data_IF_162011699491
#
_entry.id   IF_162011699491
#
_cell.length_a   1.000
_cell.length_b   1.000
_cell.length_c   1.000
_cell.angle_alpha   90.00
_cell.angle_beta   90.00
_cell.angle_gamma   90.00
#
_symmetry.space_group_name_H-M   'P 1'
#
loop_
_entity.id
_entity.type
_entity.pdbx_description
1 polymer ?
#
# COMPACT_ATOMS: atom_id res chain seq x y z
N UNK A 1 25.65 13.13 -24.27
CA UNK A 1 26.49 12.19 -22.80
C UNK A 1 26.18 12.98 -21.59
N UNK A 2 25.90 14.22 -21.69
CA UNK A 2 25.28 14.73 -19.77
C UNK A 2 23.79 14.14 -19.26
N UNK A 3 22.93 13.86 -20.66
CA UNK A 3 21.51 13.43 -20.10
C UNK A 3 21.97 12.12 -19.71
N UNK A 4 22.61 11.46 -21.04
CA UNK A 4 22.10 9.85 -20.68
C UNK A 4 23.18 9.51 -19.16
N UNK A 5 24.55 10.09 -19.52
CA UNK A 5 25.16 9.81 -18.23
C UNK A 5 24.03 9.93 -16.98
N UNK A 6 23.60 11.11 -16.45
CA UNK A 6 22.43 11.46 -15.43
C UNK A 6 21.31 10.13 -15.61
N UNK A 7 20.36 10.27 -16.28
CA UNK A 7 19.58 8.88 -16.93
C UNK A 7 19.95 7.52 -16.45
N UNK A 8 21.11 7.07 -17.04
CA UNK A 8 21.22 5.87 -16.49
C UNK A 8 21.55 5.42 -15.13
N UNK A 9 21.81 7.10 -14.37
CA UNK A 9 22.78 7.19 -12.65
C UNK A 9 21.07 6.84 -12.16
N UNK A 10 20.06 7.91 -12.71
CA UNK A 10 18.37 7.70 -12.17
C UNK A 10 18.61 5.98 -12.17
N UNK A 11 18.12 5.07 -13.41
CA UNK A 11 17.50 3.84 -13.70
C UNK A 11 18.34 2.83 -12.84
N UNK A 12 19.52 3.00 -12.72
CA UNK A 12 20.39 2.62 -11.05
C UNK A 12 19.54 2.48 -9.92
N UNK A 13 18.93 3.30 -9.94
CA UNK A 13 18.59 3.63 -8.61
C UNK A 13 16.86 2.59 -8.42
N UNK A 14 16.39 2.65 -9.59
CA UNK A 14 15.22 1.23 -9.37
C UNK A 14 15.63 0.06 -9.28
N UNK A 15 16.99 -0.07 -9.02
CA UNK A 15 17.17 -1.77 -8.53
C UNK A 15 16.93 -1.78 -7.31
N UNK A 16 16.91 -1.23 -5.81
CA UNK A 16 16.84 -1.32 -4.89
C UNK A 16 15.14 -1.72 -4.36
N UNK A 17 14.58 -0.58 -5.04
CA UNK A 17 12.88 -0.42 -4.60
C UNK A 17 12.36 -1.87 -5.47
N UNK A 18 12.84 -2.02 -6.70
CA UNK A 18 12.37 -3.22 -7.32
C UNK A 18 12.27 -4.54 -6.45
N UNK A 19 13.41 -4.91 -6.45
CA UNK A 19 13.74 -5.92 -5.13
C UNK A 19 13.12 -5.96 -4.35
N UNK A 20 13.23 -5.11 -3.39
CA UNK A 20 12.30 -4.73 -2.01
C UNK A 20 10.73 -4.99 -2.33
N UNK A 21 10.07 -4.96 -3.49
CA UNK A 21 9.00 -5.17 -3.91
C UNK A 21 8.68 -6.20 -4.16
N UNK A 22 9.69 -7.60 -4.63
CA UNK A 22 9.85 -8.82 -4.59
C UNK A 22 9.89 -9.44 -3.39
N UNK A 23 10.72 -8.54 -2.31
CA UNK A 23 10.75 -9.00 -0.92
C UNK A 23 9.14 -8.96 -0.06
N UNK A 24 8.52 -8.35 -0.24
CA UNK A 24 7.61 -7.88 0.20
C UNK A 24 6.11 -8.76 -0.22
N UNK A 25 6.42 -9.41 -1.26
CA UNK A 25 5.29 -10.28 -2.01
C UNK A 25 5.99 -11.55 -1.82
N UNK A 26 7.20 -12.10 -0.81
CA UNK A 26 7.66 -13.07 -0.28
C UNK A 26 7.00 -13.38 0.75
N UNK A 27 7.94 -12.31 1.74
CA UNK A 27 6.98 -12.31 2.19
C UNK A 27 5.57 -12.64 2.95
N UNK A 28 4.35 -12.15 1.99
CA UNK A 28 3.30 -12.08 1.95
C UNK A 28 2.64 -13.62 1.64
N UNK A 29 3.43 -13.58 0.36
CA UNK A 29 3.09 -15.01 -0.13
C UNK A 29 3.65 -16.38 1.08
N UNK A 30 4.59 -16.37 1.61
CA UNK A 30 4.85 -17.64 3.01
C UNK A 30 3.84 -17.33 4.27
N UNK A 31 3.35 -16.20 4.43
CA UNK A 31 2.12 -16.01 5.15
C UNK A 31 0.81 -16.50 5.01
N UNK A 32 0.81 -16.93 3.66
CA UNK A 32 -0.74 -16.73 2.97
C UNK A 32 -0.46 -18.95 3.03
N UNK A 33 0.76 -19.23 2.71
CA UNK A 33 1.04 -20.70 2.87
C UNK A 33 0.75 -21.24 4.27
N UNK A 34 1.36 -20.73 5.44
CA UNK A 34 1.19 -20.69 6.70
C UNK A 34 0.20 -20.85 6.92
N UNK A 35 -0.63 -20.31 6.62
CA UNK A 35 -2.24 -19.73 6.91
C UNK A 35 -3.28 -20.96 6.48
N UNK A 36 -2.44 -21.15 4.98
CA UNK A 36 -3.61 -22.38 4.46
C UNK A 36 -2.98 -23.54 5.23
N UNK A 37 -1.81 -24.31 5.29
CA UNK A 37 -1.20 -25.15 6.28
C UNK A 37 -1.68 -25.61 7.32
N UNK A 38 -2.32 -24.62 8.06
CA UNK A 38 -3.10 -24.52 9.38
C UNK A 38 -4.23 -25.99 9.40
N UNK A 39 -4.84 -25.92 8.17
CA UNK A 39 -5.80 -26.67 8.01
C UNK A 39 -5.71 -28.24 8.00
N UNK A 40 -4.68 -28.13 7.85
CA UNK A 40 -3.38 -29.39 7.77
C UNK A 40 -2.77 -29.75 9.29
N UNK A 41 -3.33 -29.57 10.66
CA UNK A 41 -3.06 -29.18 11.71
C UNK A 41 -3.77 -30.76 12.55
N UNK A 42 -4.13 -31.48 11.84
CA UNK A 42 -4.59 -32.79 12.18
C UNK A 42 -3.60 -33.91 11.97
N UNK A 43 -2.62 -33.52 10.60
CA UNK A 43 -1.61 -34.38 10.53
C UNK A 43 0.26 -33.70 10.44
N UNK A 44 0.38 -33.22 11.68
CA UNK A 44 1.83 -32.11 11.98
C UNK A 44 2.87 -32.58 11.07
N UNK A 45 3.00 -33.35 10.68
CA UNK A 45 4.25 -34.13 9.61
C UNK A 45 4.00 -33.85 8.42
N UNK A 46 2.72 -34.00 7.80
CA UNK A 46 2.43 -33.39 6.30
C UNK A 46 2.11 -31.83 6.70
N UNK A 47 1.85 -31.44 7.46
CA UNK A 47 1.74 -29.67 7.36
C UNK A 47 3.83 -29.11 7.16
N UNK A 48 4.23 -30.14 8.15
CA UNK A 48 5.60 -29.34 8.03
C UNK A 48 6.24 -29.31 7.29
N UNK A 49 6.18 -30.71 6.26
CA UNK A 49 6.99 -30.93 4.95
C UNK A 49 5.81 -30.66 4.00
N UNK A 50 4.64 -29.92 3.93
CA UNK A 50 3.83 -29.57 3.01
C UNK A 50 4.59 -27.71 3.20
N UNK A 51 4.43 -26.83 4.32
CA UNK A 51 5.10 -25.95 4.26
C UNK A 51 6.42 -25.92 3.86
N UNK A 52 7.36 -26.77 4.09
CA UNK A 52 9.03 -26.75 3.96
C UNK A 52 9.14 -27.14 2.78
N UNK A 53 8.07 -27.91 1.79
CA UNK A 53 8.57 -28.14 0.25
C UNK A 53 8.12 -26.62 -1.08
N UNK A 54 6.62 -25.96 -0.44
CA UNK A 54 6.26 -24.69 -0.90
C UNK A 54 7.27 -23.87 -0.66
N UNK A 55 7.34 -23.17 0.71
CA UNK A 55 8.55 -22.30 0.42
C UNK A 55 9.91 -22.46 -0.03
N UNK A 56 10.19 -23.37 -0.05
CA UNK A 56 11.80 -23.93 -0.56
C UNK A 56 10.98 -23.80 -2.19
N UNK A 57 10.40 -23.97 -2.39
CA UNK A 57 10.11 -23.24 -4.08
C UNK A 57 9.91 -22.10 -4.20
N UNK A 58 9.15 -21.65 -3.78
CA UNK A 58 9.08 -19.98 -3.43
C UNK A 58 10.32 -19.32 -2.83
N UNK A 59 11.40 -19.81 -2.59
CA UNK A 59 12.76 -18.93 -2.44
C UNK A 59 13.27 -19.44 -3.90
N UNK A 60 13.37 -20.74 -4.41
CA UNK A 60 13.83 -20.72 -5.56
C UNK A 60 13.28 -19.23 -6.83
N UNK A 61 11.89 -19.64 -6.86
CA UNK A 61 11.36 -18.36 -7.58
C UNK A 61 11.55 -16.83 -7.27
N UNK A 62 12.07 -16.62 -5.49
CA UNK A 62 12.29 -15.08 -5.21
C UNK A 62 13.65 -15.22 -6.05
N UNK A 63 15.06 -15.69 -6.24
CA UNK A 63 15.60 -15.98 -7.06
C UNK A 63 15.96 -15.31 -8.63
N UNK A 64 15.59 -16.23 -9.06
CA UNK A 64 15.18 -15.89 -10.50
C UNK A 64 13.98 -14.93 -11.15
N UNK A 65 13.04 -14.72 -10.14
CA UNK A 65 12.53 -13.36 -10.21
C UNK A 65 13.34 -11.95 -10.00
N UNK A 66 13.99 -12.25 -8.76
CA UNK A 66 14.92 -11.16 -8.99
C UNK A 66 15.74 -10.60 -9.98
N UNK A 67 16.47 -11.72 -10.37
CA UNK A 67 17.37 -11.99 -11.85
C UNK A 67 16.92 -11.35 -12.71
N UNK A 68 15.58 -11.64 -13.44
CA UNK A 68 14.61 -10.83 -14.16
C UNK A 68 14.22 -9.98 -13.93
N UNK A 69 13.99 -9.23 -12.55
CA UNK A 69 13.99 -7.82 -12.48
C UNK A 69 15.02 -7.02 -12.75
N UNK A 70 16.06 -7.60 -11.88
CA UNK A 70 17.47 -6.95 -12.54
C UNK A 70 17.77 -6.85 -14.15
N UNK A 71 17.37 -7.73 -14.91
CA UNK A 71 17.79 -7.99 -16.18
C UNK A 71 17.21 -6.71 -17.03
N UNK A 72 15.60 -6.87 -16.95
CA UNK A 72 14.76 -5.43 -17.14
C UNK A 72 15.69 -4.52 -17.07
N UNK A 73 16.07 -4.13 -16.01
CA UNK A 73 16.37 -2.56 -15.35
C UNK A 73 17.65 -2.40 -16.59
N UNK A 74 18.46 -3.68 -16.19
CA UNK A 74 19.51 -3.24 -17.36
C UNK A 74 19.05 -3.38 -18.76
N UNK A 75 18.34 -4.04 -18.87
CA UNK A 75 17.85 -3.31 -20.53
C UNK A 75 17.25 -2.02 -20.58
N UNK A 76 16.80 -1.20 -19.53
CA UNK A 76 16.09 -0.04 -19.45
C UNK A 76 17.77 0.56 -19.67
N UNK A 77 18.68 0.70 -18.69
CA UNK A 77 19.66 1.10 -18.59
C UNK A 77 20.80 1.22 -20.35
N UNK A 78 20.52 -0.27 -20.72
CA UNK A 78 21.46 -0.71 -21.63
C UNK A 78 21.19 0.34 -23.08
N UNK A 79 19.84 0.47 -23.05
CA UNK A 79 19.21 1.91 -24.37
C UNK A 79 18.85 2.96 -24.18
N UNK A 80 19.00 4.13 -24.39
CA UNK A 80 17.80 5.45 -24.19
C UNK A 80 17.17 5.61 -25.35
N UNK A 81 15.92 5.23 -25.53
CA UNK A 81 15.20 5.13 -26.68
C UNK A 81 14.12 6.92 -26.62
N UNK A 82 15.42 7.78 -27.04
CA UNK A 82 14.84 9.29 -27.61
C UNK A 82 13.44 9.26 -28.31
N UNK A 83 13.51 8.35 -29.18
CA UNK A 83 11.98 8.25 -30.48
C UNK A 83 11.00 7.73 -29.40
N UNK A 84 10.76 7.85 -28.09
CA UNK A 84 9.68 7.21 -27.31
C UNK A 84 8.19 8.68 -27.79
N UNK A 85 7.17 8.24 -27.97
CA UNK A 85 6.14 9.30 -28.06
C UNK A 85 5.93 9.60 -27.29
N UNK A 86 6.24 9.45 -25.79
CA UNK A 86 5.84 10.73 -24.51
C UNK A 86 7.01 11.24 -24.41
N UNK A 87 8.17 11.35 -24.70
CA UNK A 87 9.12 11.56 -24.69
C UNK A 87 9.17 13.56 -25.19
N UNK A 88 9.38 14.57 -24.68
CA UNK A 88 9.19 16.17 -24.88
C UNK A 88 10.20 16.27 -25.84
N UNK A 89 11.58 15.70 -26.18
CA UNK A 89 12.40 16.13 -27.33
C UNK A 89 12.86 17.09 -26.91
N UNK A 90 14.20 17.60 -27.79
CA UNK A 90 15.06 18.40 -26.87
C UNK A 90 14.63 20.22 -27.75
N UNK A 91 13.75 19.98 -28.65
CA UNK A 91 12.96 21.55 -29.17
C UNK A 91 12.35 21.97 -28.10
N UNK A 92 11.51 21.63 -27.59
CA UNK A 92 10.41 21.48 -26.56
C UNK A 92 10.88 21.60 -25.07
N UNK A 93 12.21 20.81 -24.82
CA UNK A 93 12.80 21.24 -23.61
C UNK A 93 13.22 22.60 -23.19
N UNK A 94 14.14 23.08 -24.70
CA UNK A 94 14.34 24.55 -24.89
C UNK A 94 14.01 25.30 -24.90
N UNK A 95 12.19 25.54 -25.01
CA UNK A 95 11.22 26.33 -25.18
C UNK A 95 10.69 26.31 -24.02
N UNK A 96 10.84 25.08 -22.49
CA UNK A 96 10.58 25.54 -21.85
C UNK A 96 11.13 25.91 -20.90
N UNK A 97 12.62 26.04 -21.36
CA UNK A 97 13.83 26.53 -20.09
C UNK A 97 13.77 28.16 -20.51
N UNK A 98 13.41 28.53 -21.98
CA UNK A 98 13.46 29.75 -22.11
C UNK A 98 12.25 30.82 -21.45
N UNK A 99 11.28 30.11 -21.66
CA UNK A 99 10.01 30.52 -20.78
C UNK A 99 10.14 30.82 -19.04
N UNK A 100 11.19 29.90 -18.48
CA UNK A 100 11.34 30.12 -17.41
C UNK A 100 12.25 31.15 -17.18
N UNK A 101 13.35 31.95 -18.14
CA UNK A 101 14.16 32.61 -18.36
C UNK A 101 13.19 34.30 -18.46
N UNK A 102 12.06 34.06 -19.06
CA UNK A 102 11.39 35.04 -18.99
C UNK A 102 10.33 35.34 -17.75
N UNK A 103 10.25 34.45 -17.25
CA UNK A 103 9.72 34.45 -15.68
C UNK A 103 10.94 34.58 -14.62
N UNK A 104 11.49 35.58 -14.75
CA UNK A 104 12.25 36.12 -13.23
C UNK A 104 11.38 37.20 -12.39
N UNK A 105 9.91 36.71 -12.38
CA UNK A 105 8.62 36.80 -11.71
C UNK A 105 7.27 36.49 -11.88
N UNK A 106 7.05 35.75 -11.27
CA UNK A 106 5.48 35.40 -11.58
C UNK A 106 4.92 36.81 -10.43
N UNK A 107 4.13 37.78 -10.90
CA UNK A 107 3.81 38.87 -10.37
C UNK A 107 3.30 38.88 -9.16
N UNK A 108 3.06 37.28 -8.93
CA UNK A 108 2.12 37.40 -7.14
C UNK A 108 2.83 35.92 -6.32
N UNK A 109 4.04 35.82 -6.72
CA UNK A 109 4.61 34.58 -5.63
C UNK A 109 4.99 35.37 -4.90
N UNK A 110 4.73 34.53 -3.44
CA UNK A 110 5.61 35.47 -2.04
C UNK A 110 6.51 34.54 -2.33
N UNK A 111 7.24 35.79 -1.54
CA UNK A 111 8.59 35.19 -1.09
C UNK A 111 8.91 35.07 -0.05
N UNK A 112 8.14 35.60 0.81
CA UNK A 112 8.61 35.77 2.39
C UNK A 112 7.05 36.34 2.89
N UNK A 113 6.58 35.97 4.20
CA UNK A 113 5.35 36.47 5.20
C UNK A 113 6.47 36.45 6.64
N UNK A 114 5.82 37.63 7.17
CA UNK A 114 6.34 37.40 9.34
C UNK A 114 6.24 38.92 9.74
N UNK A 115 6.44 39.10 10.87
CA UNK A 115 5.68 40.10 11.48
C UNK A 115 7.21 41.14 11.40
N UNK A 116 6.92 42.14 11.01
CA UNK A 116 7.53 43.53 11.36
C UNK A 116 7.34 44.74 11.87
N UNK A 117 8.72 45.15 12.76
CA UNK A 117 7.77 46.57 13.38
C UNK A 117 8.42 47.75 12.49
N UNK A 118 7.35 48.37 11.96
CA UNK A 118 7.42 49.85 11.97
C UNK A 118 7.85 51.01 13.07
N UNK A 119 8.99 50.97 12.86
CA UNK A 119 9.47 52.19 14.02
C UNK A 119 9.00 53.67 14.16
N UNK A 120 8.73 54.51 12.73
CA UNK A 120 8.65 55.57 12.53
C UNK A 120 6.98 55.99 11.72
N UNK A 121 6.32 55.56 12.85
CA UNK A 121 5.01 55.72 12.31
C UNK A 121 4.88 57.29 14.15
N UNK A 122 4.98 58.50 12.77
CA UNK A 122 4.66 59.65 14.00
C UNK A 122 3.95 59.58 15.18
N UNK A 123 5.10 60.31 16.08
CA UNK A 123 4.65 60.38 17.62
C UNK A 123 3.32 60.61 18.11
N UNK A 124 2.45 61.16 17.33
CA UNK A 124 1.54 62.21 17.26
C UNK A 124 0.13 60.95 17.19
N UNK A 125 0.39 59.76 17.30
CA UNK A 125 -0.24 58.64 16.32
C UNK A 125 -0.27 57.18 16.81
N UNK A 126 0.61 57.18 17.63
CA UNK A 126 0.87 56.21 18.69
C UNK A 126 1.98 55.30 17.92
N UNK A 127 2.70 55.21 18.60
CA UNK A 127 4.07 53.95 18.94
C UNK A 127 4.64 53.48 17.74
N UNK A 128 5.45 52.54 17.68
CA UNK A 128 6.07 51.60 17.04
C UNK A 128 5.10 50.56 16.93
N UNK A 129 4.52 50.50 15.86
CA UNK A 129 3.53 48.88 15.15
C UNK A 129 4.14 48.01 15.13
N UNK A 130 3.62 46.65 14.67
CA UNK A 130 3.82 45.31 14.56
C UNK A 130 2.54 45.34 13.58
N UNK A 131 3.48 44.70 12.53
CA UNK A 131 2.31 44.23 11.30
C UNK A 131 2.57 42.77 10.70
N UNK A 132 1.72 42.01 10.01
CA UNK A 132 2.44 41.11 9.19
C UNK A 132 2.48 41.69 7.90
N UNK A 133 3.67 41.69 7.26
CA UNK A 133 4.71 41.38 6.34
C UNK A 133 4.12 40.13 5.01
N UNK A 134 4.29 40.28 3.88
CA UNK A 134 4.19 39.79 2.82
C UNK A 134 5.05 40.55 1.81
N UNK A 135 5.62 39.76 1.20
CA UNK A 135 7.16 40.34 0.79
C UNK A 135 6.95 39.50 -1.05
N UNK A 136 6.24 39.99 -2.25
CA UNK A 136 6.34 39.10 -3.64
C UNK A 136 7.56 39.93 -4.00
N UNK A 137 7.30 39.51 -5.30
CA UNK A 137 8.62 40.27 -6.87
C UNK A 137 8.51 41.50 -6.89
N UNK A 138 7.26 41.91 -6.22
CA UNK A 138 6.66 43.50 -7.09
C UNK A 138 6.20 44.37 -5.88
N UNK A 139 6.22 43.67 -5.31
CA UNK A 139 5.85 44.49 -3.68
C UNK A 139 6.03 43.69 -2.52
N UNK A 140 6.22 45.03 -1.32
CA UNK A 140 5.89 44.63 -0.05
C UNK A 140 4.80 45.30 0.39
N UNK A 141 3.95 44.39 0.80
CA UNK A 141 2.34 45.13 1.58
C UNK A 141 2.58 44.25 2.86
N UNK A 142 1.76 45.41 3.82
CA UNK A 142 1.37 44.67 5.13
C UNK A 142 -0.25 45.02 5.25
N UNK A 143 -0.26 44.24 6.26
CA UNK A 143 -1.20 43.74 7.05
C UNK A 143 -1.53 43.95 8.88
N UNK A 144 -2.62 44.45 8.54
CA UNK A 144 -3.26 44.26 10.38
C UNK A 144 -2.68 43.11 11.46
N UNK A 145 -2.93 41.94 10.72
CA UNK A 145 -2.92 40.35 10.88
C UNK A 145 -2.22 39.57 10.18
N UNK A 146 -2.07 38.55 10.47
CA UNK A 146 -1.98 37.04 9.56
C UNK A 146 -3.01 36.52 8.81
N UNK A 147 -4.31 36.67 9.23
CA UNK A 147 -5.31 36.49 8.20
C UNK A 147 -5.44 37.15 7.22
N UNK A 148 -4.79 38.13 6.80
CA UNK A 148 -4.42 39.08 5.60
C UNK A 148 -5.77 39.89 4.97
N UNK A 149 -6.58 39.57 5.35
CA UNK A 149 -7.59 40.78 5.76
C UNK A 149 -7.80 42.13 5.05
N UNK A 150 -7.02 42.95 6.55
CA UNK A 150 -6.96 44.29 5.93
C UNK A 150 -5.88 44.78 5.62
N UNK A 151 -5.40 44.97 4.46
CA UNK A 151 -4.40 45.57 3.80
C UNK A 151 -4.20 47.03 4.43
N UNK A 152 -3.29 47.34 4.63
CA UNK A 152 -2.91 48.50 5.47
C UNK A 152 -2.36 48.98 4.16
N UNK A 153 -0.81 48.99 3.31
CA UNK A 153 -0.76 49.35 2.12
C UNK A 153 0.20 48.25 2.00
N UNK A 154 0.49 49.07 0.68
CA UNK A 154 1.42 48.16 -0.69
C UNK A 154 1.72 49.00 -1.36
N UNK A 155 3.49 48.46 -0.80
CA UNK A 155 4.74 49.19 -1.61
C UNK A 155 5.44 48.52 -3.14
N UNK A 156 4.95 48.91 -3.91
CA UNK A 156 5.88 48.75 -5.11
C UNK A 156 7.40 48.64 -5.13
N UNK A 157 8.26 47.80 -5.33
CA UNK A 157 9.52 47.59 -4.74
C UNK A 157 10.00 48.47 -5.80
N UNK A 158 9.68 49.15 -6.82
CA UNK A 158 10.40 49.80 -7.87
C UNK A 158 11.46 51.47 -7.31
N UNK A 159 12.60 51.04 -7.32
CA UNK A 159 13.73 52.27 -6.88
C UNK A 159 13.71 52.06 -5.81
N UNK A 160 13.56 50.67 -4.52
CA UNK A 160 13.89 50.61 -3.29
C UNK A 160 15.55 50.18 -2.98
N UNK A 161 16.04 51.10 -2.27
CA UNK A 161 17.47 50.34 -1.99
C UNK A 161 17.20 49.81 -0.35
N UNK A 162 17.68 48.95 0.79
CA UNK A 162 17.95 48.76 1.45
C UNK A 162 19.20 49.79 2.37
N UNK A 163 19.13 50.45 3.50
CA UNK A 163 20.06 50.90 4.08
C UNK A 163 20.71 50.31 5.60
N UNK A 164 21.17 49.74 6.16
CA UNK A 164 21.88 49.82 7.61
C UNK A 164 21.44 50.89 8.41
N UNK A 165 20.89 50.99 9.68
CA UNK A 165 20.48 52.12 10.82
C UNK A 165 20.80 51.58 12.01
N UNK A 166 21.72 53.00 12.13
CA UNK A 166 22.67 52.50 13.33
C UNK A 166 21.43 52.40 14.94
N UNK A 167 22.10 51.56 16.18
CA UNK A 167 20.86 50.94 16.57
C UNK A 167 20.96 52.40 17.86
N UNK A 168 19.32 52.82 17.93
CA UNK A 168 19.31 53.92 18.71
C UNK A 168 19.75 53.54 20.60
N UNK A 169 20.06 54.51 21.35
CA UNK A 169 20.87 54.11 22.81
C UNK A 169 19.70 53.46 23.46
N UNK A 170 18.39 53.36 23.17
CA UNK A 170 17.06 52.58 24.29
C UNK A 170 16.70 51.35 23.12
N UNK A 171 16.87 50.61 22.13
CA UNK A 171 16.08 50.27 21.75
C UNK A 171 16.88 48.79 21.44
N UNK A 172 16.47 47.50 22.09
CA UNK A 172 16.63 45.93 21.77
C UNK A 172 17.04 45.68 20.64
N UNK A 173 15.62 46.23 19.68
CA UNK A 173 15.47 45.46 18.30
C UNK A 173 16.39 46.09 17.42
N UNK A 174 16.78 44.78 15.84
CA UNK A 174 17.45 44.96 15.00
C UNK A 174 16.87 45.92 13.88
N UNK A 175 17.34 46.68 13.21
CA UNK A 175 16.64 47.64 12.38
C UNK A 175 17.25 47.59 10.62
N UNK A 176 16.74 47.92 10.04
CA UNK A 176 17.15 48.43 8.65
C UNK A 176 16.11 49.27 7.98
N UNK A 177 16.62 50.37 7.20
CA UNK A 177 15.84 51.26 6.77
C UNK A 177 15.65 50.51 4.79
N UNK A 178 13.88 50.84 4.41
CA UNK A 178 13.52 51.03 3.01
C UNK A 178 13.64 52.49 2.48
N UNK A 179 14.45 52.93 1.52
CA UNK A 179 14.24 54.33 0.59
C UNK A 179 13.79 53.91 -0.56
N UNK A 180 13.48 55.45 -1.11
CA UNK A 180 13.75 55.18 -2.38
C UNK A 180 14.45 56.17 -2.99
N UNK A 181 15.39 55.45 -4.63
CA UNK A 181 16.59 56.62 -4.87
C UNK A 181 16.15 57.64 -5.47
N UNK A 182 14.79 57.84 -6.08
CA UNK A 182 14.15 58.98 -6.54
C UNK A 182 13.92 60.24 -5.71
N UNK A 183 14.11 59.85 -4.13
CA UNK A 183 13.52 60.52 -3.26
C UNK A 183 12.17 60.68 -3.21
N UNK A 184 11.56 59.99 -3.59
CA UNK A 184 10.24 59.86 -3.34
C UNK A 184 9.70 59.30 -1.88
N UNK A 185 8.54 59.33 -1.61
CA UNK A 185 8.09 59.35 -0.33
C UNK A 185 7.59 57.46 -0.65
N UNK A 186 8.28 56.62 0.49
CA UNK A 186 7.93 55.17 0.90
C UNK A 186 6.65 55.01 1.44
N UNK A 187 6.36 55.56 2.13
CA UNK A 187 4.79 55.84 3.22
C UNK A 187 4.67 57.08 3.93
N UNK A 188 3.30 57.34 2.96
CA UNK A 188 3.13 58.76 3.40
C UNK A 188 3.55 59.83 2.98
N UNK A 189 4.01 60.51 4.06
CA UNK A 189 5.04 61.38 4.41
C UNK A 189 6.73 60.99 4.61
N UNK A 190 6.89 60.24 4.88
CA UNK A 190 8.24 59.44 5.04
C UNK A 190 8.65 59.03 3.83
N UNK A 191 10.39 59.52 3.89
CA UNK A 191 11.14 59.22 2.64
C UNK A 191 11.55 57.83 2.92
N UNK A 192 11.45 57.05 4.08
CA UNK A 192 11.99 56.03 4.08
C UNK A 192 11.19 55.19 5.32
N UNK A 193 11.46 53.81 5.19
CA UNK A 193 10.35 53.08 6.45
C UNK A 193 11.51 52.98 7.29
N UNK A 194 11.38 52.36 8.43
CA UNK A 194 12.56 51.34 9.00
C UNK A 194 11.82 50.55 10.08
N UNK A 195 12.45 49.36 9.39
CA UNK A 195 11.55 47.91 9.84
C UNK A 195 12.53 47.33 10.85
N UNK A 196 12.06 46.68 12.13
CA UNK A 196 12.62 46.42 13.07
C UNK A 196 12.28 44.66 13.24
N UNK A 197 13.17 44.06 13.66
CA UNK A 197 13.30 42.57 13.75
C UNK A 197 14.23 42.14 15.45
N UNK A 198 13.20 41.36 15.85
CA UNK A 198 13.68 40.94 17.43
C UNK A 198 15.40 40.14 17.42
N UNK A 199 15.62 39.84 16.58
CA UNK A 199 17.13 39.21 16.21
C UNK A 199 17.92 39.53 14.97
N UNK A 200 19.51 39.66 15.14
CA UNK A 200 20.14 40.04 13.58
C UNK A 200 19.96 39.07 12.70
N UNK A 201 19.53 37.62 12.93
CA UNK A 201 19.13 36.81 11.91
C UNK A 201 18.13 36.78 11.11
N UNK A 202 16.98 37.40 11.84
CA UNK A 202 15.70 37.76 11.17
C UNK A 202 16.15 38.97 10.43
N UNK A 203 16.51 39.80 10.37
CA UNK A 203 17.33 41.12 9.77
C UNK A 203 17.75 40.82 8.83
N UNK A 204 18.84 39.77 8.83
CA UNK A 204 19.75 39.35 7.73
C UNK A 204 18.96 38.22 6.80
N UNK A 205 18.17 37.73 7.32
CA UNK A 205 16.90 36.90 6.60
C UNK A 205 15.88 37.60 5.82
N UNK A 206 15.60 38.75 6.32
CA UNK A 206 14.72 39.40 5.85
C UNK A 206 15.68 40.15 4.50
N UNK A 207 16.74 41.08 4.56
CA UNK A 207 17.56 41.35 3.57
C UNK A 207 17.77 40.54 1.95
N UNK A 208 18.13 39.19 3.01
CA UNK A 208 18.41 38.13 1.93
C UNK A 208 17.06 37.90 1.38
N UNK A 209 15.85 37.93 1.86
CA UNK A 209 14.76 38.05 1.07
C UNK A 209 14.35 38.91 -0.09
N UNK A 210 14.61 40.16 0.56
CA UNK A 210 14.34 41.40 -0.17
C UNK A 210 15.81 41.60 -1.52
N UNK A 211 16.75 40.93 -1.53
CA UNK A 211 17.82 40.71 -2.28
C UNK A 211 17.18 39.64 -3.57
N UNK A 212 16.74 38.62 -3.19
CA UNK A 212 15.62 37.77 -4.32
C UNK A 212 14.82 38.62 -4.69
N UNK A 213 13.58 39.45 -4.02
CA UNK A 213 13.30 40.32 -5.23
C UNK A 213 13.57 41.99 -5.65
N UNK A 214 14.97 41.85 -5.84
CA UNK A 214 16.00 43.02 -6.69
C UNK A 214 15.89 43.72 -5.48
N UNK A 215 15.90 44.37 -4.79
CA UNK A 215 15.97 45.25 -3.66
C UNK A 215 17.26 45.05 -2.73
N UNK A 216 18.81 45.94 -3.55
CA UNK A 216 19.95 45.89 -3.50
C UNK A 216 20.15 46.44 -2.02
N UNK A 217 21.18 46.04 -1.19
CA UNK A 217 21.69 47.05 -0.12
C UNK A 217 22.52 48.17 -0.78
N UNK A 218 22.15 49.62 -0.25
CA UNK A 218 22.74 50.45 -0.67
C UNK A 218 24.76 50.51 -0.52
N UNK A 219 25.48 50.31 -1.87
CA UNK A 219 26.95 50.72 -1.80
C UNK A 219 27.63 51.51 -0.68
N UNK A 220 27.63 51.36 0.35
CA UNK A 220 28.95 52.52 1.27
C UNK A 220 29.97 52.78 -0.13
N UNK A 221 29.43 53.89 -0.15
CA UNK A 221 30.89 54.74 -1.23
C UNK A 221 31.82 55.26 0.01
N UNK A 222 32.27 53.95 0.69
CA UNK A 222 33.82 54.27 1.05
C UNK A 222 34.75 53.75 0.19
N UNK A 223 35.41 54.83 -0.67
CA UNK A 223 36.74 54.87 -1.31
C UNK A 223 37.89 53.94 -0.02
N UNK A 224 37.76 52.56 -0.78
CA UNK A 224 38.87 51.96 0.03
C UNK A 224 38.78 50.67 -1.18
N UNK A 225 39.71 50.89 -2.15
CA UNK A 225 40.70 50.27 -3.49
C UNK A 225 41.19 48.89 -1.62
N UNK A 226 40.74 48.18 -1.86
CA UNK A 226 41.23 46.56 -1.37
C UNK A 226 40.41 45.51 -1.41
N UNK A 227 40.75 44.55 -2.33
CA UNK A 227 40.98 42.99 -2.56
C UNK A 227 40.51 42.36 -1.64
N UNK A 228 39.03 42.72 -1.53
CA UNK A 228 37.53 41.84 -1.54
C UNK A 228 37.30 40.85 -2.78
N UNK A 229 37.82 39.73 -2.80
CA UNK A 229 37.62 38.37 -3.96
C UNK A 229 36.22 38.16 -3.95
N UNK A 230 35.09 38.92 -5.11
CA UNK A 230 34.03 38.67 -6.02
C UNK A 230 34.15 37.13 -6.24
N UNK A 231 34.39 36.22 -4.89
CA UNK A 231 33.68 35.10 -5.22
C UNK A 231 32.19 34.93 -5.19
N UNK A 232 31.19 35.67 -5.77
CA UNK A 232 30.01 35.65 -6.78
C UNK A 232 30.36 34.89 -7.87
N UNK A 233 29.97 33.65 -7.60
CA UNK A 233 29.88 32.73 -8.68
C UNK A 233 28.63 32.94 -9.82
N UNK A 234 29.48 33.69 -10.93
CA UNK A 234 28.88 33.84 -11.58
C UNK A 234 28.78 32.90 -12.63
N UNK A 235 27.56 32.02 -12.53
CA UNK A 235 27.31 30.95 -13.43
C UNK A 235 26.76 31.72 -14.57
N UNK A 236 27.33 31.24 -15.74
CA UNK A 236 27.33 31.16 -17.14
C UNK A 236 26.04 31.65 -17.60
N UNK A 237 25.09 32.28 -17.77
CA UNK A 237 23.69 32.28 -18.36
C UNK A 237 23.34 31.19 -19.34
N UNK A 238 24.27 31.25 -19.98
CA UNK A 238 24.17 29.62 -21.03
C UNK A 238 24.19 28.36 -20.56
N UNK A 239 25.07 28.43 -19.61
CA UNK A 239 25.35 26.93 -18.76
C UNK A 239 23.64 26.93 -18.09
N UNK A 240 23.32 27.57 -17.47
CA UNK A 240 22.11 27.56 -16.76
C UNK A 240 21.01 26.82 -17.11
N UNK A 241 21.09 27.67 -18.55
CA UNK A 241 19.51 27.14 -19.51
C UNK A 241 20.03 25.90 -20.22
N UNK A 242 21.64 25.42 -20.33
CA UNK A 242 21.68 23.85 -20.85
C UNK A 242 21.48 23.05 -19.58
N UNK A 243 21.35 23.48 -18.47
CA UNK A 243 21.36 22.40 -17.28
C UNK A 243 19.89 22.31 -17.23
N UNK A 244 19.00 23.47 -17.15
CA UNK A 244 17.53 23.39 -17.20
C UNK A 244 16.97 22.43 -18.34
N UNK A 245 17.78 22.51 -19.49
CA UNK A 245 17.19 22.01 -20.60
C UNK A 245 17.86 20.73 -20.39
N UNK A 246 18.92 20.02 -20.13
CA UNK A 246 18.60 18.60 -19.66
C UNK A 246 17.94 18.02 -18.52
N UNK A 247 17.74 18.43 -17.69
CA UNK A 247 16.87 18.81 -16.00
C UNK A 247 15.95 18.29 -16.82
N UNK A 248 14.86 19.05 -17.71
CA UNK A 248 13.97 18.56 -18.28
C UNK A 248 13.63 17.58 -19.51
N UNK A 249 14.38 17.47 -19.91
CA UNK A 249 14.52 15.69 -20.89
C UNK A 249 15.22 14.61 -19.95
N UNK A 250 15.63 15.36 -18.36
CA UNK A 250 16.12 13.93 -18.16
C UNK A 250 14.51 13.47 -16.95
N UNK A 251 13.88 14.50 -16.67
CA UNK A 251 12.54 14.60 -16.29
C UNK A 251 11.73 14.38 -16.50
N UNK A 252 11.80 14.46 -18.14
CA UNK A 252 10.65 13.53 -19.48
C UNK A 252 11.20 12.30 -19.43
N UNK A 253 12.29 11.70 -19.47
CA UNK A 253 12.89 10.28 -19.83
C UNK A 253 12.57 9.62 -18.54
N UNK A 254 12.56 9.91 -17.38
CA UNK A 254 12.85 9.41 -15.60
C UNK A 254 10.74 8.62 -15.83
N UNK A 255 10.15 10.13 -16.15
CA UNK A 255 8.96 9.31 -15.91
C UNK A 255 8.21 8.31 -16.94
N UNK A 256 8.90 8.49 -18.09
CA UNK A 256 8.77 6.95 -18.87
C UNK A 256 9.07 6.13 -17.94
N UNK A 257 10.22 6.06 -18.18
CA UNK A 257 10.84 4.50 -17.20
C UNK A 257 10.06 4.65 -16.02
N UNK A 258 9.79 5.26 -15.49
CA UNK A 258 8.64 4.89 -13.98
C UNK A 258 7.55 4.52 -14.74
N UNK A 259 7.35 4.74 -15.12
CA UNK A 259 5.43 4.38 -15.62
C UNK A 259 6.17 2.68 -16.07
N UNK A 260 6.90 2.69 -17.37
CA UNK A 260 7.14 1.15 -17.81
C UNK A 260 7.08 0.39 -16.54
N UNK A 261 8.39 0.69 -15.51
CA UNK A 261 8.67 -0.32 -14.74
C UNK A 261 7.96 -0.44 -13.45
N UNK A 262 6.84 0.56 -13.11
CA UNK A 262 5.78 0.21 -12.27
C UNK A 262 4.79 -0.82 -13.14
N UNK A 263 4.47 -0.79 -14.48
CA UNK A 263 3.55 -1.91 -15.46
C UNK A 263 4.38 -3.39 -15.27
N UNK A 264 5.77 -3.14 -15.48
CA UNK A 264 6.04 -4.43 -15.43
C UNK A 264 6.69 -4.89 -14.52
N UNK A 265 6.99 -4.71 -13.23
CA UNK A 265 7.02 -4.81 -12.26
C UNK A 265 6.10 -6.34 -11.77
N UNK A 266 4.59 -5.23 -11.15
CA UNK A 266 3.68 -6.46 -11.07
C UNK A 266 3.71 -7.45 -12.07
N UNK A 267 3.94 -7.44 -12.92
CA UNK A 267 3.58 -8.37 -14.01
C UNK A 267 4.71 -10.11 -14.46
N UNK A 268 6.27 -9.29 -14.11
CA UNK A 268 6.96 -9.83 -13.87
C UNK A 268 7.09 -10.81 -12.69
N UNK A 269 6.89 -10.10 -11.67
CA UNK A 269 6.44 -11.05 -10.07
C UNK A 269 4.95 -12.26 -10.26
N UNK A 270 3.93 -11.45 -10.83
CA UNK A 270 2.80 -12.29 -10.95
C UNK A 270 2.89 -13.95 -12.26
N UNK A 271 3.69 -13.57 -13.36
CA UNK A 271 3.54 -14.59 -13.88
C UNK A 271 4.95 -15.81 -13.36
N UNK A 272 6.04 -15.10 -13.21
CA UNK A 272 7.33 -16.24 -12.79
C UNK A 272 7.61 -16.46 -11.00
N UNK A 273 6.27 -15.71 -10.39
CA UNK A 273 6.53 -16.68 -8.88
C UNK A 273 5.01 -17.07 -8.58
N UNK A 274 4.29 -16.31 -8.23
CA UNK A 274 2.57 -16.64 -8.25
C UNK A 274 1.66 -17.00 -9.27
N UNK A 275 1.95 -17.54 -10.58
CA UNK A 275 1.52 -18.39 -11.06
C UNK A 275 2.01 -19.53 -10.65
N UNK A 276 3.80 -19.54 -11.34
CA UNK A 276 4.35 -20.71 -10.91
C UNK A 276 4.04 -21.43 -9.61
N UNK A 277 4.05 -21.01 -8.57
CA UNK A 277 3.47 -21.56 -7.18
C UNK A 277 2.40 -22.16 -7.05
N UNK A 278 1.44 -21.44 -7.78
CA UNK A 278 -0.09 -22.03 -7.94
C UNK A 278 0.02 -22.87 -8.50
N UNK A 279 0.56 -23.28 -10.02
CA UNK A 279 0.98 -24.29 -10.62
C UNK A 279 1.91 -25.54 -10.16
N UNK A 280 2.87 -25.28 -9.27
CA UNK A 280 3.67 -26.05 -8.38
C UNK A 280 2.77 -26.54 -7.44
N UNK A 281 2.24 -25.75 -6.58
CA UNK A 281 1.26 -26.39 -5.99
C UNK A 281 0.26 -28.14 -6.36
N UNK A 282 -0.60 -26.81 -7.47
CA UNK A 282 -1.41 -27.91 -8.19
C UNK A 282 -1.29 -29.04 -8.80
N UNK A 283 -0.32 -29.53 -9.12
CA UNK A 283 0.20 -29.95 -10.26
C UNK A 283 1.98 -30.93 -9.86
N UNK A 284 2.31 -30.51 -8.86
CA UNK A 284 3.70 -31.37 -8.64
C UNK A 284 4.17 -31.62 -6.97
N UNK A 285 3.04 -30.81 -6.30
CA UNK A 285 3.63 -30.67 -4.65
C UNK A 285 3.44 -32.31 -3.99
N UNK A 286 1.89 -32.41 -4.78
CA UNK A 286 1.66 -34.14 -4.40
C UNK A 286 2.87 -34.99 -5.13
N UNK A 287 3.57 -35.00 -6.22
CA UNK A 287 4.48 -36.12 -6.09
C UNK A 287 5.41 -36.01 -5.46
N UNK A 288 6.12 -34.39 -4.78
CA UNK A 288 7.01 -34.64 -3.70
C UNK A 288 6.57 -35.48 -2.53
N UNK A 289 5.20 -34.78 -2.32
CA UNK A 289 4.71 -35.23 -1.06
C UNK A 289 5.21 -36.94 -1.39
N UNK A 290 4.73 -37.92 -1.90
CA UNK A 290 4.63 -38.90 -2.63
C UNK A 290 6.46 -39.48 -2.56
N UNK A 291 7.26 -38.92 -3.06
CA UNK A 291 8.45 -38.99 -3.36
C UNK A 291 9.06 -39.02 -1.80
N UNK A 292 8.76 -38.67 -0.78
CA UNK A 292 8.54 -39.26 0.78
C UNK A 292 9.31 -40.20 0.71
N UNK A 293 10.05 -40.98 1.53
CA UNK A 293 10.78 -42.47 1.80
C UNK A 293 9.66 -42.88 2.88
N UNK A 294 9.08 -42.18 3.33
CA UNK A 294 7.74 -42.84 4.83
C UNK A 294 6.89 -42.24 4.94
N UNK A 295 5.42 -42.57 3.70
CA UNK A 295 4.63 -41.74 3.73
C UNK A 295 3.62 -42.48 4.97
N UNK A 296 3.89 -43.24 6.35
CA UNK A 296 2.86 -44.15 7.59
C UNK A 296 3.69 -42.73 7.90
N UNK A 297 4.78 -42.32 8.58
CA UNK A 297 4.85 -41.24 9.27
C UNK A 297 4.28 -39.64 8.74
N UNK A 298 4.19 -39.11 7.18
CA UNK A 298 4.22 -38.35 7.67
C UNK A 298 2.41 -38.15 8.01
N UNK A 299 2.01 -38.84 7.54
CA UNK A 299 0.49 -39.50 7.86
C UNK A 299 0.16 -39.26 9.21
N UNK A 300 1.16 -39.50 10.21
CA UNK A 300 0.62 -39.90 11.71
C UNK A 300 -0.56 -38.52 12.57
N UNK A 301 -1.39 -38.76 12.87
CA UNK A 301 -2.32 -38.44 13.53
C UNK A 301 -1.81 -36.93 14.53
N UNK A 302 -2.04 -36.25 14.70
CA UNK A 302 -1.87 -35.53 16.10
C UNK A 302 -2.45 -36.53 17.35
N UNK A 303 -1.45 -35.93 18.53
CA UNK A 303 -1.94 -36.39 19.68
C UNK A 303 -3.88 -35.94 19.75
N UNK A 304 -4.02 -34.91 20.02
CA UNK A 304 -5.06 -34.46 19.93
C UNK A 304 -6.60 -34.74 19.02
N UNK A 305 -5.85 -35.60 17.79
CA UNK A 305 -7.26 -35.57 16.77
C UNK A 305 -6.99 -37.05 16.90
N UNK A 306 -6.28 -38.28 17.34
CA UNK A 306 -6.27 -39.37 18.16
C UNK A 306 -7.14 -39.14 19.11
N UNK A 307 -6.94 -38.32 20.40
CA UNK A 307 -7.72 -38.47 21.50
C UNK A 307 -9.18 -38.52 21.28
N UNK A 308 -9.34 -37.17 20.23
CA UNK A 308 -10.60 -36.97 19.83
C UNK A 308 -11.92 -38.25 18.87
N UNK A 309 -11.32 -39.14 18.08
CA UNK A 309 -11.21 -40.45 17.48
C UNK A 309 -11.51 -41.52 18.64
N UNK A 310 -10.47 -41.44 19.60
CA UNK A 310 -10.79 -42.14 21.27
C UNK A 310 -11.98 -42.33 21.89
N UNK A 311 -11.96 -40.89 21.88
CA UNK A 311 -13.27 -39.94 22.99
C UNK A 311 -15.06 -41.05 22.24
N UNK A 312 -14.66 -40.45 20.84
CA UNK A 312 -16.07 -40.75 20.07
C UNK A 312 -16.43 -42.01 19.37
N UNK A 313 -14.97 -43.69 19.55
CA UNK A 313 -15.17 -44.27 19.60
C UNK A 313 -15.98 -44.69 20.96
N UNK A 314 -15.38 -44.37 22.06
CA UNK A 314 -15.79 -44.77 23.17
C UNK A 314 -17.23 -44.31 23.16
N UNK A 315 -17.75 -42.88 23.28
CA UNK A 315 -18.59 -42.74 22.85
C UNK A 315 -19.87 -43.71 22.20
N UNK A 316 -19.44 -43.71 20.58
CA UNK A 316 -20.37 -44.67 19.74
C UNK A 316 -20.68 -46.17 20.42
N UNK A 317 -19.47 -46.86 20.79
CA UNK A 317 -19.89 -48.03 21.66
C UNK A 317 -20.73 -47.96 22.71
N UNK A 318 -20.56 -47.04 24.04
CA UNK A 318 -21.52 -46.67 24.71
C UNK A 318 -22.93 -46.95 24.22
N UNK A 319 -23.29 -45.46 23.58
CA UNK A 319 -24.63 -45.35 22.65
C UNK A 319 -24.87 -46.73 22.09
N UNK A 320 -24.34 -47.77 21.55
CA UNK A 320 -24.21 -48.63 20.67
C UNK A 320 -25.42 -49.76 21.76
N UNK A 321 -24.25 -49.85 22.89
CA UNK A 321 -24.54 -50.45 24.12
C UNK A 321 -26.18 -50.47 24.96
N UNK A 322 -26.38 -48.83 24.65
CA UNK A 322 -27.67 -48.39 25.52
C UNK A 322 -28.81 -48.91 24.44
N UNK A 323 -28.80 -48.78 23.51
CA UNK A 323 -30.10 -49.30 22.33
C UNK A 323 -29.85 -50.70 22.12
N UNK A 324 -29.08 -51.41 22.41
CA UNK A 324 -28.98 -52.76 23.04
C UNK A 324 -30.03 -52.91 24.18
N UNK A 325 -29.35 -52.65 25.24
CA UNK A 325 -30.16 -52.23 26.09
C UNK A 325 -32.02 -52.28 26.54
N UNK A 326 -32.04 -50.72 25.81
CA UNK A 326 -33.15 -50.48 25.34
C UNK A 326 -34.14 -51.66 24.46
N UNK A 327 -33.38 -51.84 23.29
CA UNK A 327 -34.00 -53.33 22.48
C UNK A 327 -34.16 -54.29 23.46
N UNK A 328 -33.38 -54.78 24.79
CA UNK A 328 -33.67 -55.97 25.03
C UNK A 328 -34.95 -55.67 26.42
N UNK A 329 -34.82 -54.38 26.82
CA UNK A 329 -35.94 -53.77 27.49
C UNK A 329 -37.66 -53.98 27.06
N UNK A 330 -37.30 -53.40 26.12
CA UNK A 330 -38.79 -53.69 25.13
C UNK A 330 -39.11 -55.20 24.55
N UNK A 331 -38.25 -55.72 24.34
CA UNK A 331 -38.87 -57.09 23.89
C UNK A 331 -39.39 -58.08 25.37
N UNK A 332 -38.64 -57.75 26.38
CA UNK A 332 -38.66 -58.87 27.95
C UNK A 332 -39.67 -58.13 28.90
N UNK A 333 -39.96 -57.00 28.63
CA UNK A 333 -41.15 -56.41 29.39
C UNK A 333 -42.68 -56.91 29.36
N UNK A 334 -43.57 -57.37 29.89
CA UNK A 334 -44.75 -57.81 29.35
C UNK A 334 -45.22 -56.67 29.95
N UNK A 335 -46.38 -55.75 29.05
CA UNK A 335 -47.31 -54.98 30.23
C UNK A 335 -48.39 -55.70 30.44
N UNK A 336 -48.29 -55.62 31.60
CA UNK A 336 -49.63 -56.26 32.33
C UNK A 336 -50.60 -55.35 31.98
N UNK A 337 -52.28 -55.68 31.46
CA UNK A 337 -53.40 -54.87 31.26
C UNK A 337 -54.18 -54.58 32.80
N UNK A 338 -54.24 -53.33 32.76
CA UNK A 338 -55.04 -52.71 33.77
C UNK A 338 -56.15 -53.53 34.12
N UNK A 339 -56.46 -53.84 35.31
CA UNK A 339 -57.40 -54.61 35.59
C UNK A 339 -58.77 -53.77 35.26
N UNK A 340 -60.28 -54.04 34.71
CA UNK A 340 -61.18 -53.61 34.88
C UNK A 340 -61.79 -52.81 36.20
N UNK A 341 -61.98 -51.80 35.75
CA UNK A 341 -62.52 -50.86 37.02
C UNK A 341 -63.62 -51.81 37.68
N UNK A 342 -63.88 -51.26 39.26
CA UNK A 342 -64.56 -52.81 39.86
C UNK A 342 -65.51 -51.94 40.16
N UNK A 343 -66.99 -52.29 40.15
CA UNK A 343 -68.30 -51.81 40.47
C UNK A 343 -68.98 -51.29 41.97
N UNK A 344 -68.59 -50.71 42.22
CA UNK A 344 -69.06 -50.41 44.08
C UNK A 344 -70.35 -50.78 44.38
N UNK A 345 -71.30 -51.11 43.66
CA UNK A 345 -72.83 -50.88 43.76
C UNK A 345 -73.47 -51.79 45.00
N UNK A 346 -72.12 -52.67 45.26
CA UNK A 346 -72.74 -53.32 46.13
C UNK A 346 -72.72 -52.53 47.75
N UNK A 347 -71.86 -51.47 47.92
CA UNK A 347 -71.71 -51.01 49.58
C UNK A 347 -73.30 -49.85 49.95
N UNK A 348 -74.37 -49.86 48.89
CA UNK A 348 -75.07 -48.55 49.36
C UNK A 348 -76.70 -49.86 49.59
N UNK A 349 -76.80 -50.26 50.36
CA UNK A 349 -78.12 -50.06 51.67
C UNK A 349 -78.42 -50.75 52.59
N UNK A 350 -78.17 -50.34 53.26
CA UNK A 350 -79.17 -50.52 55.19
C UNK A 350 -78.85 -49.61 56.28
N UNK A 351 -78.26 -48.36 56.33
CA UNK A 351 -78.65 -47.96 57.50
C UNK A 351 -78.70 -46.19 56.88
N UNK A 352 -79.64 -45.49 56.83
CA UNK A 352 -79.70 -44.46 57.57
C UNK A 352 -79.54 -43.50 58.63
N UNK A 353 -79.20 -42.30 58.62
CA UNK A 353 -79.32 -41.65 59.69
C UNK A 353 -78.27 -40.26 59.92
N UNK A 354 -78.58 -38.62 58.85
CA UNK A 354 -77.61 -37.72 59.02
C UNK A 354 -77.82 -36.86 60.13
N UNK A 355 -77.44 -36.15 60.94
CA UNK A 355 -77.59 -34.49 60.24
C UNK A 355 -76.45 -33.89 60.19
N UNK A 356 -76.15 -32.57 59.74
CA UNK A 356 -75.10 -31.30 59.23
C UNK A 356 -75.28 -30.92 60.38
N UNK A 357 -73.96 -30.07 60.44
CA UNK A 357 -74.39 -28.23 59.94
C UNK A 357 -72.97 -27.49 59.20
N UNK A 358 -73.80 -26.91 58.26
CA UNK A 358 -73.21 -25.23 58.20
C UNK A 358 -71.99 -24.67 57.79
N UNK A 359 -71.57 -24.11 57.08
CA UNK A 359 -71.29 -22.87 56.49
C UNK A 359 -69.67 -22.45 56.82
N UNK A 360 -68.50 -21.71 56.73
CA UNK A 360 -68.66 -21.21 55.00
C UNK A 360 -66.54 -20.55 55.49
N UNK A 361 -66.13 -19.51 54.91
CA UNK A 361 -64.82 -19.91 53.89
C UNK A 361 -63.54 -19.02 54.06
N UNK A 362 -63.14 -19.25 52.68
CA UNK A 362 -62.53 -18.31 51.55
C UNK A 362 -60.47 -18.03 52.55
N UNK A 363 -59.69 -18.13 51.68
CA UNK A 363 -58.51 -17.94 51.14
C UNK A 363 -57.08 -17.02 52.38
N UNK A 364 -55.80 -17.05 51.96
CA UNK A 364 -55.27 -16.93 50.98
C UNK A 364 -53.44 -16.69 51.32
N UNK A 365 -52.67 -16.82 50.61
CA UNK A 365 -51.14 -16.06 50.30
C UNK A 365 -50.14 -17.04 50.86
N UNK A 366 -49.35 -17.28 48.80
CA UNK A 366 -47.78 -17.69 48.85
C UNK A 366 -46.77 -16.53 49.24
N UNK A 367 -45.77 -16.51 49.00
CA UNK A 367 -44.64 -17.54 47.82
C UNK A 367 -43.35 -17.33 47.99
N UNK A 368 -42.47 -17.65 47.30
CA UNK A 368 -42.02 -17.54 45.85
C UNK A 368 -41.54 -18.61 44.60
N UNK A 369 -41.34 -19.06 43.93
CA UNK A 369 -41.63 -18.50 42.73
C UNK A 369 -40.78 -19.10 41.35
N UNK A 370 -41.12 -19.55 40.55
CA UNK A 370 -40.20 -19.87 39.17
C UNK A 370 -41.43 -19.57 37.70
N UNK A 371 -40.99 -18.64 36.99
CA UNK A 371 -41.82 -18.15 35.78
C UNK A 371 -41.82 -19.13 34.39
N UNK A 372 -42.66 -19.73 33.43
CA UNK A 372 -42.60 -20.73 32.68
C UNK A 372 -41.66 -20.06 31.28
N UNK A 373 -40.79 -20.59 30.96
CA UNK A 373 -40.20 -19.92 29.83
C UNK A 373 -41.01 -20.13 28.26
N UNK A 374 -40.96 -18.66 27.79
CA UNK A 374 -41.68 -18.82 26.84
C UNK A 374 -40.67 -19.21 25.20
N UNK A 375 -41.76 -19.95 24.40
CA UNK A 375 -40.87 -20.06 23.31
C UNK A 375 -40.86 -18.58 22.14
N UNK A 376 -39.06 -18.99 22.20
CA UNK A 376 -38.81 -18.19 21.06
C UNK A 376 -38.37 -18.72 20.34
N UNK A 377 -37.85 -18.31 18.97
CA UNK A 377 -36.91 -18.99 18.05
C UNK A 377 -35.36 -18.36 18.23
N UNK A 378 -34.82 -19.60 17.92
CA UNK A 378 -33.32 -19.75 17.92
C UNK A 378 -32.60 -18.74 16.44
N UNK A 379 -31.60 -17.80 17.26
CA UNK A 379 -31.07 -17.11 15.97
C UNK A 379 -29.82 -17.79 14.88
N UNK A 380 -30.36 -17.74 13.69
CA UNK A 380 -29.43 -17.52 12.81
C UNK A 380 -27.88 -17.22 12.51
N UNK A 381 -27.28 -17.89 11.93
CA UNK A 381 -25.78 -17.13 11.57
C UNK A 381 -25.68 -16.45 10.70
N UNK A 382 -24.73 -15.72 10.93
CA UNK A 382 -24.04 -14.01 10.11
C UNK A 382 -24.30 -14.01 8.57
N UNK A 383 -25.11 -12.60 8.26
CA UNK A 383 -24.89 -12.83 6.59
C UNK A 383 -23.71 -11.70 6.13
N UNK A 384 -23.16 -11.97 4.84
CA UNK A 384 -22.69 -11.36 3.62
C UNK A 384 -23.75 -10.34 2.73
N UNK A 385 -23.33 -9.62 2.29
CA UNK A 385 -24.05 -8.77 1.21
C UNK A 385 -23.57 -9.10 -0.06
N UNK A 386 -24.56 -9.51 -0.91
CA UNK A 386 -24.23 -9.62 -2.61
C UNK A 386 -25.56 -9.00 -3.08
N UNK A 387 -25.62 -7.87 -3.87
CA UNK A 387 -26.66 -7.62 -4.60
C UNK A 387 -27.55 -7.86 -5.67
N UNK A 388 -28.72 -7.16 -5.68
CA UNK A 388 -30.10 -7.24 -5.61
C UNK A 388 -29.95 -7.64 -7.37
N UNK A 389 -31.04 -8.67 -8.11
CA UNK A 389 -30.86 -8.72 -9.45
C UNK A 389 -32.00 -10.27 -10.33
N UNK A 390 -33.40 -9.98 -10.02
CA UNK A 390 -34.12 -10.76 -10.89
C UNK A 390 -34.30 -11.96 -10.83
N UNK A 391 -35.37 -12.25 -11.10
CA UNK A 391 -36.18 -13.97 -10.96
C UNK A 391 -36.49 -14.53 -12.08
N UNK A 392 -36.29 -16.01 -11.56
CA UNK A 392 -36.97 -17.05 -12.34
C UNK A 392 -37.16 -17.63 -11.93
N UNK A 393 -38.29 -18.38 -11.52
CA UNK A 393 -38.89 -19.92 -11.62
C UNK A 393 -37.77 -21.14 -12.08
N UNK A 394 -37.77 -22.47 -11.47
CA UNK A 394 -38.06 -23.35 -11.96
C UNK A 394 -37.64 -24.90 -10.80
N UNK A 395 -38.25 -25.05 -10.40
CA UNK A 395 -38.43 -26.54 -9.97
C UNK A 395 -37.24 -27.70 -10.65
N UNK A 396 -37.04 -28.27 -9.70
CA UNK A 396 -36.22 -29.39 -10.33
C UNK A 396 -36.59 -31.25 -10.21
N UNK A 397 -36.69 -31.80 -11.05
CA UNK A 397 -37.36 -33.44 -11.11
C UNK A 397 -36.08 -34.34 -10.30
N UNK A 398 -36.77 -35.61 -9.87
CA UNK A 398 -35.31 -36.32 -9.32
C UNK A 398 -34.56 -37.29 -10.42
N UNK A 399 -33.85 -37.84 -10.15
CA UNK A 399 -32.55 -38.91 -10.06
C UNK A 399 -32.97 -40.05 -10.11
N UNK A 400 -32.99 -41.67 -11.50
CA UNK A 400 -32.64 -42.37 -11.41
C UNK A 400 -31.85 -43.32 -11.52
N UNK A 401 -31.16 -44.40 -10.87
CA UNK A 401 -30.49 -44.94 -10.79
C UNK A 401 -29.80 -45.54 -12.16
N UNK A 402 -28.15 -46.30 -12.14
CA UNK A 402 -27.57 -47.08 -12.97
C UNK A 402 -27.88 -48.48 -13.62
N UNK A 403 -27.92 -48.81 -14.33
CA UNK A 403 -26.80 -50.65 -14.26
C UNK A 403 -25.80 -50.61 -15.37
N UNK A 404 -25.38 -51.94 -15.37
CA UNK A 404 -23.86 -52.17 -15.63
C UNK A 404 -23.94 -52.38 -17.66
N UNK A 405 -22.99 -52.96 -18.19
CA UNK A 405 -22.57 -52.89 -19.51
C UNK A 405 -22.99 -54.34 -20.03
N UNK A 406 -23.41 -53.90 -21.22
CA UNK A 406 -23.26 -54.88 -22.55
C UNK A 406 -23.08 -53.98 -24.15
N UNK A 407 -21.92 -54.82 -24.64
CA UNK A 407 -21.54 -54.37 -26.11
C UNK A 407 -23.06 -55.02 -27.31
N UNK A 408 -23.02 -53.93 -28.08
CA UNK A 408 -22.95 -54.57 -29.80
C UNK A 408 -23.10 -53.15 -30.58
N UNK A 409 -22.16 -53.34 -31.64
CA UNK A 409 -22.18 -52.44 -32.77
C UNK A 409 -22.96 -50.79 -33.30
N UNK A 410 -22.83 -50.46 -34.00
CA UNK A 410 -23.11 -49.94 -35.09
C UNK A 410 -23.00 -48.48 -35.81
N UNK A 411 -22.73 -48.25 -37.04
CA UNK A 411 -22.13 -47.04 -37.68
C UNK A 411 -23.28 -46.21 -37.71
N UNK A 412 -23.36 -44.90 -37.21
CA UNK A 412 -22.96 -43.95 -38.64
C UNK A 412 -22.49 -42.44 -38.17
N UNK A 413 -21.57 -41.74 -38.91
CA UNK A 413 -20.75 -40.48 -38.62
C UNK A 413 -21.78 -39.34 -39.03
N UNK A 414 -21.79 -38.57 -38.19
CA UNK A 414 -21.91 -37.22 -38.31
C UNK A 414 -20.90 -35.99 -37.59
N UNK A 415 -20.05 -35.54 -37.78
CA UNK A 415 -19.33 -34.50 -37.61
C UNK A 415 -17.75 -34.37 -37.81
N UNK A 416 -17.70 -33.05 -38.14
CA UNK A 416 -15.82 -32.64 -38.98
C UNK A 416 -14.91 -33.13 -38.51
N UNK A 417 -13.74 -33.56 -39.06
CA UNK A 417 -12.32 -34.14 -38.66
C UNK A 417 -11.34 -32.23 -38.58
N UNK A 418 -10.53 -32.03 -37.52
CA UNK A 418 -9.72 -31.04 -37.48
C UNK A 418 -8.44 -30.81 -38.47
N UNK A 419 -8.41 -29.47 -38.67
CA UNK A 419 -7.29 -29.28 -39.69
C UNK A 419 -6.01 -29.82 -39.02
N UNK A 420 -5.31 -30.62 -40.42
CA UNK A 420 -3.73 -31.21 -40.66
C UNK A 420 -2.89 -30.48 -40.93
N UNK A 421 -1.86 -30.95 -40.09
CA UNK A 421 -0.49 -29.66 -39.72
C UNK A 421 0.69 -30.16 -40.84
N UNK A 422 0.89 -29.34 -41.60
CA UNK A 422 2.05 -29.70 -42.60
C UNK A 422 3.32 -30.53 -42.15
N UNK A 423 3.96 -31.29 -42.72
CA UNK A 423 5.36 -31.87 -42.56
C UNK A 423 6.40 -30.96 -42.84
N UNK A 424 7.38 -30.61 -41.65
CA UNK A 424 8.62 -29.87 -42.15
C UNK A 424 9.63 -30.27 -42.36
N UNK A 425 10.30 -30.02 -43.29
CA UNK A 425 11.71 -30.69 -44.13
C UNK A 425 12.34 -31.07 -43.09
N UNK A 426 13.24 -32.01 -43.17
CA UNK A 426 14.71 -32.19 -42.45
C UNK A 426 15.63 -31.35 -42.33
N UNK A 427 16.70 -30.73 -41.31
CA UNK A 427 17.37 -29.67 -41.42
C UNK A 427 18.81 -30.80 -40.78
N UNK A 428 19.55 -29.82 -42.60
CA UNK A 428 20.83 -30.77 -42.74
C UNK A 428 21.97 -29.42 -41.44
N UNK A 429 22.84 -30.20 -40.65
CA UNK A 429 23.77 -29.37 -40.25
C UNK A 429 24.49 -28.53 -40.96
N UNK A 430 25.16 -27.21 -40.61
CA UNK A 430 25.82 -26.22 -41.36
C UNK A 430 27.17 -26.97 -41.07
N UNK A 431 27.96 -27.15 -41.77
CA UNK A 431 30.11 -27.42 -41.90
C UNK A 431 30.17 -26.29 -41.62
N UNK A 432 31.53 -26.35 -41.03
CA UNK A 432 32.96 -25.34 -40.44
C UNK A 432 33.34 -25.29 -41.77
N UNK A 433 33.76 -24.10 -42.21
CA UNK A 433 34.78 -23.59 -42.69
C UNK A 433 36.34 -23.77 -42.07
N UNK A 434 37.05 -24.04 -43.05
CA UNK A 434 38.43 -24.22 -42.40
C UNK A 434 39.38 -22.87 -42.35
N UNK A 435 40.47 -22.59 -41.42
CA UNK A 435 41.09 -21.58 -41.47
C UNK A 435 41.31 -20.69 -40.61
N UNK A 436 41.61 -20.46 -39.27
CA UNK A 436 41.71 -19.75 -38.77
C UNK A 436 43.23 -20.41 -37.24
N UNK A 437 44.29 -20.03 -37.34
CA UNK A 437 45.77 -20.91 -36.47
C UNK A 437 44.69 -20.29 -34.66
N UNK A 438 44.80 -21.39 -33.81
CA UNK A 438 44.52 -21.02 -32.53
C UNK A 438 45.98 -20.70 -31.74
N UNK A 439 45.68 -19.51 -31.10
CA UNK A 439 47.16 -18.98 -30.11
C UNK A 439 46.52 -19.70 -28.40
N UNK A 440 47.73 -20.12 -27.93
CA UNK A 440 47.64 -20.89 -26.76
C UNK A 440 47.19 -20.15 -25.66
N UNK A 441 46.42 -20.18 -24.37
CA UNK A 441 45.94 -19.78 -23.55
C UNK A 441 46.95 -19.32 -22.51
N UNK A 442 47.11 -18.10 -21.59
CA UNK A 442 48.24 -17.71 -20.72
C UNK A 442 48.14 -18.86 -19.59
N UNK A 443 49.17 -19.40 -19.20
CA UNK A 443 49.49 -20.13 -18.05
C UNK A 443 49.03 -19.38 -16.31
N UNK A 444 48.70 -19.94 -15.68
CA UNK A 444 48.63 -19.92 -14.06
C UNK A 444 49.39 -19.68 -13.66
N UNK A 445 49.82 -18.54 -12.55
CA UNK A 445 50.54 -18.16 -11.83
C UNK A 445 50.47 -19.15 -10.24
N UNK A 446 51.79 -20.01 -10.19
CA UNK A 446 51.55 -21.16 -8.96
C UNK A 446 51.42 -20.02 -7.45
N UNK A 447 50.53 -20.32 -6.72
CA UNK A 447 50.41 -20.04 -5.33
C UNK A 447 52.52 -20.40 -4.50
N UNK A 448 52.54 -19.73 -3.89
CA UNK A 448 53.66 -20.30 -2.79
C UNK A 448 53.56 -20.58 -1.30
N UNK A 449 53.48 -21.40 -0.91
CA UNK A 449 53.36 -22.27 0.51
C UNK A 449 54.45 -21.44 1.59
N UNK A 450 53.80 -20.63 1.81
CA UNK A 450 54.34 -20.91 3.94
C UNK A 450 52.94 -20.12 4.60
#
# INVERSE_FOLDING_TARGET
MAFEAIVKKQIVKLKEPSLKCVDLVVSELATVIKKCAEKLSSYPRLREETERIVTTYIREREGRTKDQILLLIDIEQSYINTNHEDFIGFANAQQRSTQLNKKRAIPNQVIRRGWLTINNISLMKGGSKEYWFVLTAESLSWYKDEEEKEKKYMLPLDNLKIRDVEKGFMSNKHVFAIFNTEQRNVYKDLRQIELACDSQEDVDSWKASFLRAGVYPEKDQAENEDGAQENTFSMDPQLERQVETIRNLVDSYVAIINKSIRDLMPKTIMHLMINNTKAFIHHELLAYLYSSADQSSLMEESADQAQRRDDMLRMYHALKEALNIIGDISTSTVSTPVPPPVDDTWLQSASSHSPTPQRRPVSSIHPPGRPPAVRGPTPGPPLIPVPVGAAASFSAPPIPSRPGPQSVFANNDLFPAPPQIPSRPVRIPPGIPPGVPRRPPPSAPARPFF
#
